data_IF_014715655054
#
_entry.id   IF_014715655054
#
_cell.length_a   1.000
_cell.length_b   1.000
_cell.length_c   1.000
_cell.angle_alpha   90.00
_cell.angle_beta   90.00
_cell.angle_gamma   90.00
#
_symmetry.space_group_name_H-M   'P 1'
#
loop_
_entity.id
_entity.type
_entity.pdbx_description
1 polymer ?
#
# COMPACT_ATOMS: atom_id res chain seq x y z
N UNK A 1 -2.22 18.84 20.09
CA UNK A 1 -1.73 17.43 20.02
C UNK A 1 -3.13 16.50 20.33
N UNK A 2 -3.90 16.70 19.62
CA UNK A 2 -4.67 15.23 19.12
C UNK A 2 -4.29 13.83 19.43
N UNK A 3 -4.94 13.71 19.88
CA UNK A 3 -4.03 11.63 20.34
C UNK A 3 -4.94 11.20 19.35
N UNK A 4 -4.07 10.44 18.03
CA UNK A 4 -5.11 9.55 17.14
C UNK A 4 -5.40 8.94 18.32
N UNK A 5 -6.40 8.40 17.43
CA UNK A 5 -6.85 6.93 18.38
C UNK A 5 -6.04 5.54 17.88
N UNK A 6 -5.42 5.20 18.51
CA UNK A 6 -4.56 4.03 18.39
C UNK A 6 -5.31 2.75 17.70
N UNK A 7 -7.02 2.41 17.52
CA UNK A 7 -7.48 1.43 16.75
C UNK A 7 -7.64 1.61 15.57
N UNK A 8 -7.91 3.00 15.13
CA UNK A 8 -8.51 3.41 13.55
C UNK A 8 -7.70 2.98 12.27
N UNK A 9 -6.31 2.87 12.81
CA UNK A 9 -5.46 2.87 11.96
C UNK A 9 -5.37 0.99 11.57
N UNK A 10 -5.06 0.22 12.43
CA UNK A 10 -5.10 -0.96 12.93
C UNK A 10 -5.49 -2.12 11.72
N UNK A 11 -6.30 -1.85 11.39
CA UNK A 11 -6.55 -2.32 10.12
C UNK A 11 -5.50 -2.55 8.63
N UNK A 12 -5.00 -1.58 8.96
CA UNK A 12 -3.77 -1.78 8.09
C UNK A 12 -2.67 -2.34 8.44
N UNK A 13 -2.29 -2.67 9.59
CA UNK A 13 -1.49 -3.44 9.91
C UNK A 13 -1.32 -5.23 9.41
N UNK A 14 -0.72 -5.57 9.37
CA UNK A 14 -0.69 -7.14 9.08
C UNK A 14 -0.98 -7.94 8.23
N UNK A 15 -1.77 -6.92 6.83
CA UNK A 15 -2.65 -7.45 5.62
C UNK A 15 -1.63 -6.89 4.62
N UNK A 16 -1.83 -7.80 3.57
CA UNK A 16 -1.36 -7.13 1.82
C UNK A 16 -2.33 -6.54 1.53
N UNK A 17 -1.24 -5.57 0.72
CA UNK A 17 -2.14 -4.24 0.46
C UNK A 17 -1.72 -4.33 -1.22
N UNK A 18 -2.56 -4.31 -2.09
CA UNK A 18 -2.44 -3.61 -3.48
C UNK A 18 -2.63 -2.07 -3.84
N UNK A 19 -1.37 -1.52 -4.41
CA UNK A 19 -1.10 -0.44 -4.63
C UNK A 19 -1.44 0.06 -5.93
N UNK A 20 -2.29 1.23 -5.72
CA UNK A 20 -2.62 2.31 -6.83
C UNK A 20 -2.59 3.46 -7.07
N UNK A 21 -1.82 4.13 -8.03
CA UNK A 21 -1.94 5.46 -8.36
C UNK A 21 -3.63 5.72 -8.59
N UNK A 22 -4.08 7.29 -7.96
CA UNK A 22 -4.90 7.85 -8.68
C UNK A 22 -4.94 9.34 -8.83
N UNK A 23 -5.89 9.67 -9.99
CA UNK A 23 -5.74 10.77 -10.12
C UNK A 23 -6.46 11.63 -9.39
N UNK A 24 -6.58 12.92 -9.58
CA UNK A 24 -7.54 13.35 -8.64
C UNK A 24 -8.97 13.43 -8.83
N UNK A 25 -9.45 12.95 -7.88
CA UNK A 25 -10.89 12.97 -8.24
C UNK A 25 -12.23 13.97 -8.26
N UNK A 26 -12.73 14.07 -9.39
CA UNK A 26 -13.93 15.36 -9.76
C UNK A 26 -15.12 15.46 -9.15
N UNK A 27 -15.11 16.93 -8.58
CA UNK A 27 -16.09 16.95 -7.30
C UNK A 27 -16.47 15.41 -6.36
N UNK A 28 -15.59 14.98 -5.65
CA UNK A 28 -15.77 13.77 -4.80
C UNK A 28 -15.90 14.97 -3.50
N UNK A 29 -16.45 14.62 -2.72
CA UNK A 29 -17.27 15.22 -1.29
C UNK A 29 -17.33 14.20 -0.26
N UNK A 30 -16.45 14.24 1.02
CA UNK A 30 -16.54 13.72 2.28
C UNK A 30 -17.96 14.13 2.80
N UNK A 31 -18.13 15.22 2.51
CA UNK A 31 -19.93 15.18 2.69
C UNK A 31 -21.15 14.04 2.36
N UNK A 32 -20.75 13.68 1.37
CA UNK A 32 -21.60 12.73 1.17
C UNK A 32 -21.13 11.21 0.90
N UNK A 33 -20.71 10.58 1.90
CA UNK A 33 -19.62 9.49 1.88
C UNK A 33 -20.50 8.33 1.96
N UNK A 34 -22.01 8.62 2.97
CA UNK A 34 -23.04 8.19 3.18
C UNK A 34 -23.91 7.52 2.17
N UNK A 35 -23.99 8.70 1.31
CA UNK A 35 -24.84 8.06 -0.23
C UNK A 35 -23.88 7.64 -1.11
N UNK A 36 -22.81 7.95 -1.36
CA UNK A 36 -21.43 6.99 -2.09
C UNK A 36 -21.48 5.42 -1.73
N UNK A 37 -21.32 4.85 -0.54
CA UNK A 37 -21.73 4.24 0.01
C UNK A 37 -23.15 3.27 -0.24
N UNK A 38 -24.12 4.03 -0.20
CA UNK A 38 -25.59 3.27 -0.78
C UNK A 38 -25.21 3.30 -2.43
N UNK A 39 -25.33 4.51 -3.11
CA UNK A 39 -24.30 3.98 -4.66
C UNK A 39 -23.84 2.96 -5.07
N UNK A 40 -22.67 2.88 -4.40
CA UNK A 40 -21.69 1.55 -4.37
C UNK A 40 -22.43 0.35 -4.55
N UNK A 41 -22.86 0.38 -3.57
CA UNK A 41 -24.04 -0.90 -2.97
C UNK A 41 -24.78 -1.02 -4.18
N UNK A 42 -25.53 -0.73 -5.15
CA UNK A 42 -26.31 -0.73 -5.71
C UNK A 42 -25.52 -0.89 -7.57
N UNK A 43 -24.23 -0.59 -7.59
CA UNK A 43 -23.45 -0.85 -8.56
C UNK A 43 -23.15 -2.51 -8.22
N UNK A 44 -22.71 -2.44 -6.80
CA UNK A 44 -22.04 -4.39 -7.05
C UNK A 44 -23.14 -5.28 -6.71
N UNK A 45 -24.53 -4.70 -6.45
CA UNK A 45 -25.73 -5.35 -7.00
C UNK A 45 -26.01 -5.55 -8.30
N UNK A 46 -25.83 -4.92 -8.84
CA UNK A 46 -26.12 -5.01 -10.47
C UNK A 46 -25.32 -5.22 -11.47
N UNK A 47 -23.37 -5.02 -10.79
CA UNK A 47 -22.68 -5.98 -11.79
C UNK A 47 -22.86 -7.49 -11.61
N UNK A 48 -23.21 -7.97 -10.13
CA UNK A 48 -23.56 -9.52 -9.48
C UNK A 48 -24.15 -9.93 -10.75
N UNK A 49 -25.81 -9.17 -11.44
CA UNK A 49 -27.18 -9.32 -11.65
C UNK A 49 -26.35 -9.75 -13.11
N UNK A 50 -25.14 -9.03 -14.03
CA UNK A 50 -24.90 -8.54 -15.33
C UNK A 50 -24.32 -10.34 -15.50
N UNK A 51 -23.17 -10.60 -14.55
CA UNK A 51 -22.21 -11.61 -14.33
C UNK A 51 -23.26 -13.07 -14.39
N UNK A 52 -24.45 -13.33 -13.79
CA UNK A 52 -25.35 -14.55 -13.54
C UNK A 52 -25.67 -15.15 -14.75
N UNK A 53 -25.32 -14.15 -16.19
CA UNK A 53 -26.18 -14.97 -16.92
C UNK A 53 -25.04 -16.37 -17.47
N UNK A 54 -23.98 -16.63 -16.76
CA UNK A 54 -23.05 -17.13 -17.12
C UNK A 54 -22.95 -18.39 -16.18
N UNK A 55 -22.98 -18.54 -14.76
CA UNK A 55 -22.77 -19.49 -13.76
C UNK A 55 -23.79 -19.84 -12.95
N UNK A 56 -24.42 -21.03 -13.49
CA UNK A 56 -25.85 -21.81 -12.81
C UNK A 56 -24.60 -22.32 -12.06
N UNK A 57 -24.66 -22.02 -10.59
CA UNK A 57 -24.94 -23.00 -9.35
C UNK A 57 -23.64 -22.98 -8.49
N UNK A 58 -22.86 -21.55 -7.91
CA UNK A 58 -22.40 -21.40 -6.62
C UNK A 58 -23.27 -20.40 -5.58
N UNK A 59 -23.42 -20.64 -4.52
CA UNK A 59 -24.21 -19.96 -3.33
C UNK A 59 -23.66 -18.84 -3.33
N UNK A 60 -24.91 -17.41 -3.59
CA UNK A 60 -24.21 -16.24 -3.59
C UNK A 60 -24.40 -15.18 -2.29
N UNK A 61 -22.99 -14.68 -1.88
CA UNK A 61 -23.16 -13.84 -1.19
C UNK A 61 -23.99 -12.55 -1.48
N UNK A 62 -25.28 -12.75 -1.67
CA UNK A 62 -26.29 -11.83 -2.19
C UNK A 62 -26.50 -10.44 -1.38
N UNK A 63 -26.22 -10.14 -0.08
CA UNK A 63 -26.39 -8.99 1.07
C UNK A 63 -24.71 -8.52 1.03
N UNK A 64 -24.30 -7.39 0.22
CA UNK A 64 -22.96 -7.28 0.27
C UNK A 64 -23.32 -5.35 0.66
N UNK A 65 -22.77 -5.36 2.18
CA UNK A 65 -23.26 -4.22 2.54
C UNK A 65 -22.00 -2.85 2.42
N UNK A 66 -22.00 -2.57 1.92
CA UNK A 66 -20.82 -1.00 1.71
C UNK A 66 -21.09 -0.34 3.07
N UNK A 67 -19.79 0.14 3.39
CA UNK A 67 -19.06 1.15 3.91
C UNK A 67 -18.66 2.40 3.50
N UNK A 68 -18.36 3.85 3.72
CA UNK A 68 -17.41 4.79 3.47
C UNK A 68 -17.48 5.39 4.63
N UNK A 69 -16.05 5.66 4.84
CA UNK A 69 -16.05 6.46 6.09
C UNK A 69 -14.30 7.07 6.23
N UNK A 70 -14.46 8.26 6.77
CA UNK A 70 -13.12 8.97 6.81
C UNK A 70 -12.27 8.71 7.73
N UNK A 71 -11.00 8.48 7.76
CA UNK A 71 -10.26 8.54 8.35
C UNK A 71 -9.01 9.40 8.77
N UNK A 72 -9.29 10.48 9.92
CA UNK A 72 -8.64 11.73 10.09
C UNK A 72 -6.75 11.53 10.56
N UNK A 73 -6.76 10.09 11.24
CA UNK A 73 -5.59 9.93 11.75
C UNK A 73 -4.87 9.60 11.08
N UNK A 74 -5.04 9.41 9.64
CA UNK A 74 -3.84 9.03 8.28
C UNK A 74 -3.20 10.31 7.93
N UNK A 75 -3.50 11.51 8.26
CA UNK A 75 -3.26 13.01 8.24
C UNK A 75 -1.93 13.20 8.03
N UNK A 76 -0.80 13.89 7.27
CA UNK A 76 0.44 14.14 7.71
C UNK A 76 0.54 15.14 8.15
N UNK A 77 0.04 16.41 7.05
CA UNK A 77 -0.37 17.61 8.08
C UNK A 77 -1.87 18.10 8.51
N UNK A 78 -2.00 19.15 8.69
CA UNK A 78 -3.37 20.26 9.17
C UNK A 78 -4.42 20.02 7.39
N UNK A 79 -2.77 20.38 6.30
CA UNK A 79 -3.52 20.37 4.88
C UNK A 79 -3.75 19.38 4.29
N UNK A 80 -3.45 17.79 4.68
CA UNK A 80 -3.97 16.90 4.18
C UNK A 80 -5.39 16.79 4.05
N UNK A 81 -5.82 16.11 3.26
CA UNK A 81 -7.23 15.51 3.39
C UNK A 81 -6.83 14.25 3.97
N UNK A 82 -8.35 14.27 4.48
CA UNK A 82 -8.90 12.72 5.46
C UNK A 82 -8.47 11.54 4.56
N UNK A 83 -8.02 10.50 5.18
CA UNK A 83 -8.16 9.62 4.29
C UNK A 83 -9.59 8.87 3.85
N UNK A 84 -10.11 8.48 3.23
CA UNK A 84 -10.78 7.44 2.76
C UNK A 84 -11.15 5.93 3.12
N UNK A 85 -11.76 5.35 3.82
CA UNK A 85 -12.00 4.05 3.78
C UNK A 85 -13.36 3.60 3.30
N UNK A 86 -13.20 2.83 2.85
CA UNK A 86 -14.19 2.19 1.54
C UNK A 86 -14.39 0.38 1.99
N UNK A 87 -15.48 -0.02 2.47
CA UNK A 87 -15.35 -1.68 3.10
C UNK A 87 -16.38 -2.33 2.74
N UNK A 88 -16.17 -3.69 2.12
CA UNK A 88 -17.51 -4.33 1.98
C UNK A 88 -17.22 -5.24 3.22
N UNK A 89 -18.24 -5.64 3.59
CA UNK A 89 -18.94 -6.87 4.23
C UNK A 89 -20.05 -7.76 3.66
N UNK A 90 -20.04 -9.04 3.88
CA UNK A 90 -21.40 -9.70 3.56
C UNK A 90 -21.55 -11.12 4.09
N UNK A 91 -22.60 -11.18 4.26
CA UNK A 91 -23.38 -12.23 5.47
C UNK A 91 -23.36 -13.90 4.01
N UNK A 92 -23.09 -14.66 4.70
CA UNK A 92 -22.84 -16.03 4.11
C UNK A 92 -24.05 -16.57 4.17
N UNK A 93 -24.98 -17.23 3.27
CA UNK A 93 -26.18 -17.44 3.01
C UNK A 93 -26.71 -18.70 3.77
N UNK A 94 -25.37 -19.49 4.70
CA UNK A 94 -25.54 -20.57 5.56
C UNK A 94 -25.36 -19.76 6.83
N UNK A 95 -25.71 -19.31 7.25
CA UNK A 95 -25.44 -18.19 8.45
C UNK A 95 -27.00 -17.87 9.00
N UNK A 96 -27.28 -18.18 10.69
CA UNK A 96 -28.18 -17.15 10.96
C UNK A 96 -28.18 -15.85 10.59
N UNK A 97 -29.83 -15.33 10.32
CA UNK A 97 -30.09 -14.02 10.28
C UNK A 97 -28.95 -12.92 11.31
N UNK A 98 -28.92 -13.58 12.49
CA UNK A 98 -28.36 -13.09 13.62
C UNK A 98 -26.72 -13.14 13.73
N UNK A 99 -26.09 -13.66 12.62
CA UNK A 99 -24.86 -13.55 11.94
C UNK A 99 -23.78 -11.95 12.03
N UNK A 100 -22.44 -11.88 12.66
CA UNK A 100 -22.02 -10.72 12.24
C UNK A 100 -21.39 -10.72 10.50
N UNK A 101 -21.85 -9.97 9.76
CA UNK A 101 -21.03 -9.40 8.74
C UNK A 101 -19.61 -9.75 8.29
N UNK A 102 -19.10 -10.52 7.68
CA UNK A 102 -17.38 -10.75 7.58
C UNK A 102 -17.37 -9.94 6.27
N UNK A 103 -16.07 -9.28 7.43
CA UNK A 103 -15.27 -8.32 6.19
C UNK A 103 -14.50 -8.87 4.83
N UNK A 104 -14.72 -8.68 3.79
CA UNK A 104 -14.91 -9.54 2.29
C UNK A 104 -13.16 -8.86 1.80
N UNK A 105 -13.97 -7.46 1.76
CA UNK A 105 -12.87 -6.41 0.84
C UNK A 105 -12.52 -5.21 1.63
N UNK A 106 -11.33 -4.48 1.76
CA UNK A 106 -11.08 -2.94 1.97
C UNK A 106 -10.50 -2.38 0.75
N UNK A 107 -10.80 -1.00 0.44
CA UNK A 107 -10.14 0.06 -0.21
C UNK A 107 -9.76 1.54 0.82
N UNK A 108 -8.14 1.79 0.50
CA UNK A 108 -8.09 3.01 1.19
C UNK A 108 -7.60 4.29 0.64
N UNK A 109 -8.06 5.13 0.06
CA UNK A 109 -7.47 6.38 -0.34
C UNK A 109 -6.77 6.91 0.67
N UNK A 110 -5.07 7.16 0.66
CA UNK A 110 -4.73 8.33 1.32
C UNK A 110 -3.87 9.61 0.30
N UNK A 111 -3.54 10.35 1.18
CA UNK A 111 -3.00 11.73 0.94
C UNK A 111 -2.08 11.84 2.28
N UNK A 112 -0.90 11.51 1.92
CA UNK A 112 0.37 11.79 3.52
C UNK A 112 1.40 12.60 3.39
N UNK A 113 1.11 13.63 3.55
CA UNK A 113 2.32 15.21 3.16
C UNK A 113 2.36 15.67 1.86
N UNK A 114 0.98 15.66 1.10
CA UNK A 114 1.43 16.19 -0.45
C UNK A 114 0.82 17.80 -0.67
N UNK A 115 2.17 18.22 0.78
CA UNK A 115 2.03 19.62 1.06
C UNK A 115 2.56 20.70 0.00
N UNK A 116 3.77 19.63 -0.66
CA UNK A 116 4.46 20.60 -2.13
C UNK A 116 3.57 20.57 -2.95
N UNK A 117 2.54 19.36 -3.48
CA UNK A 117 1.97 18.73 -4.85
C UNK A 117 0.53 19.39 -4.66
N UNK A 118 -0.05 19.71 -3.22
CA UNK A 118 -1.58 20.16 -3.54
C UNK A 118 -1.53 21.72 -3.19
N UNK A 119 -0.34 22.42 -3.81
CA UNK A 119 -0.52 23.96 -4.25
C UNK A 119 -1.38 24.22 -5.12
N UNK A 120 -2.88 24.24 -4.54
CA UNK A 120 -3.99 24.77 -4.86
C UNK A 120 -4.88 23.83 -6.63
N UNK A 121 -5.09 22.46 -5.70
CA UNK A 121 -6.03 21.79 -6.57
C UNK A 121 -7.10 22.32 -7.56
N UNK A 122 -7.39 22.44 -8.72
CA UNK A 122 -8.15 23.35 -8.97
C UNK A 122 -9.87 23.21 -8.41
N UNK A 123 -10.19 24.17 -8.45
CA UNK A 123 -11.79 23.81 -7.64
C UNK A 123 -12.94 23.02 -8.43
N UNK A 124 -13.14 22.24 -7.58
CA UNK A 124 -13.74 20.71 -7.43
C UNK A 124 -13.42 19.59 -7.68
N UNK A 125 -11.63 19.75 -7.55
CA UNK A 125 -10.63 18.09 -7.55
C UNK A 125 -10.42 17.99 -5.55
N UNK A 126 -10.95 16.39 -5.35
CA UNK A 126 -10.40 16.23 -4.47
C UNK A 126 -8.63 15.03 -4.61
N UNK A 127 -7.40 15.76 -3.89
CA UNK A 127 -6.59 14.65 -4.03
C UNK A 127 -6.09 13.67 -3.13
N UNK A 128 -6.36 12.69 -3.52
CA UNK A 128 -6.16 11.35 -2.70
C UNK A 128 -5.48 9.99 -3.60
N UNK A 129 -4.27 10.29 -4.29
CA UNK A 129 -3.37 10.31 -5.18
C UNK A 129 -2.86 8.36 -4.75
N UNK A 130 -2.72 8.01 -3.55
CA UNK A 130 -2.23 6.69 -2.95
C UNK A 130 -3.71 5.90 -2.82
N UNK A 131 -4.14 4.45 -3.51
CA UNK A 131 -4.85 3.93 -3.31
C UNK A 131 -4.60 2.54 -2.90
N UNK A 132 -4.97 1.70 -1.64
CA UNK A 132 -4.65 0.73 -0.75
C UNK A 132 -5.68 -0.20 -1.03
N UNK A 133 -5.59 -1.46 -1.64
CA UNK A 133 -6.43 -2.19 -2.31
C UNK A 133 -6.27 -3.83 -1.23
N UNK A 134 -7.07 -4.63 -0.58
CA UNK A 134 -7.35 -5.46 0.18
C UNK A 134 -8.22 -6.28 0.03
N UNK A 135 -7.97 -7.82 -0.13
CA UNK A 135 -9.39 -8.26 -1.05
C UNK A 135 -9.53 -8.97 -2.66
N UNK A 136 -10.59 -9.26 -2.63
CA UNK A 136 -10.74 -10.24 -4.01
C UNK A 136 -10.36 -8.84 -5.20
N UNK A 137 -10.17 -9.44 -6.15
CA UNK A 137 -9.58 -8.79 -7.38
C UNK A 137 -10.66 -7.79 -8.13
N UNK A 138 -11.41 -8.78 -8.26
CA UNK A 138 -13.02 -8.86 -8.60
C UNK A 138 -13.64 -7.57 -7.82
N UNK A 139 -13.44 -7.57 -7.13
CA UNK A 139 -13.99 -6.40 -5.96
C UNK A 139 -13.26 -5.00 -6.46
N UNK A 140 -12.13 -5.09 -6.34
CA UNK A 140 -11.09 -3.98 -6.61
C UNK A 140 -11.50 -3.00 -7.84
N UNK A 141 -11.49 -4.42 -9.01
CA UNK A 141 -11.83 -3.93 -10.21
C UNK A 141 -13.10 -3.59 -10.03
N UNK A 142 -14.45 -3.61 -9.81
CA UNK A 142 -15.69 -2.82 -9.30
C UNK A 142 -15.55 -1.98 -9.13
N UNK A 143 -14.87 -1.42 -7.80
CA UNK A 143 -14.88 -0.39 -7.30
C UNK A 143 -14.61 0.98 -7.76
N UNK A 144 -12.81 0.13 -8.06
CA UNK A 144 -12.06 1.36 -9.27
C UNK A 144 -13.27 1.31 -9.94
N UNK A 145 -13.54 0.82 -11.30
CA UNK A 145 -14.62 0.98 -11.98
C UNK A 145 -15.70 2.33 -11.96
N UNK A 146 -16.29 2.12 -10.94
CA UNK A 146 -17.09 2.85 -10.26
C UNK A 146 -16.79 4.61 -9.54
N UNK A 147 -15.72 4.01 -8.91
CA UNK A 147 -14.91 5.56 -8.61
C UNK A 147 -14.52 6.37 -9.97
N UNK A 148 -13.95 5.26 -11.11
CA UNK A 148 -13.52 5.93 -12.09
C UNK A 148 -14.81 6.61 -13.02
N UNK A 149 -15.67 5.94 -13.06
CA UNK A 149 -17.11 6.46 -13.26
C UNK A 149 -17.95 7.61 -13.15
N UNK A 150 -17.60 7.70 -11.47
CA UNK A 150 -18.58 8.45 -10.71
C UNK A 150 -17.87 10.12 -10.58
N UNK A 151 -16.33 9.78 -10.61
CA UNK A 151 -15.55 10.91 -10.45
C UNK A 151 -14.84 11.35 -11.45
N UNK A 152 -14.90 10.85 -12.60
CA UNK A 152 -13.73 10.71 -13.73
C UNK A 152 -12.57 10.91 -13.44
N UNK A 153 -11.88 9.73 -12.63
CA UNK A 153 -10.08 9.84 -12.22
C UNK A 153 -10.48 8.47 -13.12
N UNK A 154 -8.77 8.61 -12.92
CA UNK A 154 -7.72 6.95 -13.17
C UNK A 154 -7.26 6.61 -12.28
N UNK A 155 -7.43 5.15 -12.10
CA UNK A 155 -6.75 4.24 -11.77
C UNK A 155 -5.45 3.45 -12.14
N UNK A 156 -4.33 3.39 -11.55
CA UNK A 156 -2.78 2.86 -12.04
C UNK A 156 -2.46 2.08 -11.12
N UNK A 157 -1.59 0.85 -11.59
CA UNK A 157 -1.07 -0.10 -10.66
C UNK A 157 0.13 0.48 -10.36
N UNK A 158 0.55 0.71 -8.86
CA UNK A 158 1.65 1.24 -8.44
C UNK A 158 2.51 0.31 -8.17
N UNK A 159 3.47 0.14 -9.66
CA UNK A 159 4.75 -0.42 -9.76
C UNK A 159 6.11 0.30 -8.83
N UNK A 160 6.67 -0.64 -8.27
CA UNK A 160 7.94 -0.22 -7.42
C UNK A 160 9.21 -0.78 -7.88
N UNK A 161 9.76 0.26 -8.37
CA UNK A 161 10.70 0.21 -9.09
C UNK A 161 11.99 -0.41 -8.08
N UNK A 162 12.97 -0.94 -8.60
CA UNK A 162 14.09 -1.40 -8.01
C UNK A 162 15.12 -0.63 -6.94
N UNK A 163 15.43 0.85 -8.00
CA UNK A 163 15.13 1.87 -7.38
C UNK A 163 14.72 2.19 -6.29
N UNK A 164 13.60 2.68 -5.91
CA UNK A 164 12.75 2.67 -4.98
C UNK A 164 12.71 1.31 -3.75
N UNK A 165 12.74 0.37 -3.97
CA UNK A 165 13.28 -0.50 -2.87
C UNK A 165 14.49 -0.44 -2.32
N UNK A 166 15.72 -0.22 -3.36
CA UNK A 166 16.63 0.37 -2.51
C UNK A 166 16.55 1.47 -1.33
N UNK A 167 16.04 2.59 -1.91
CA UNK A 167 15.64 3.22 -0.88
C UNK A 167 14.83 3.19 0.27
N UNK A 168 13.72 2.01 -0.26
CA UNK A 168 12.78 1.80 1.42
C UNK A 168 13.98 0.77 2.09
N UNK A 169 14.49 -0.04 1.50
CA UNK A 169 15.61 -0.83 2.23
C UNK A 169 16.28 0.10 2.92
N UNK A 170 17.51 0.91 2.90
CA UNK A 170 17.92 2.56 3.81
C UNK A 170 17.51 2.93 4.63
N UNK A 171 16.16 3.26 4.04
CA UNK A 171 14.74 4.62 5.26
C UNK A 171 14.58 3.02 6.30
N UNK A 172 14.44 2.08 5.96
CA UNK A 172 13.64 0.87 7.08
C UNK A 172 14.77 0.25 8.12
N UNK A 173 16.05 0.55 7.30
CA UNK A 173 16.88 -0.14 8.02
C UNK A 173 17.32 0.65 9.19
N UNK A 174 17.10 2.33 8.89
CA UNK A 174 17.52 3.28 10.00
C UNK A 174 16.95 3.41 10.90
N UNK A 175 15.58 2.89 10.97
CA UNK A 175 14.30 3.02 11.75
C UNK A 175 14.83 2.11 13.23
N UNK A 176 14.49 2.44 14.68
CA UNK A 176 14.44 2.03 15.49
C UNK A 176 13.38 0.99 15.81
N UNK A 177 14.19 -0.79 16.03
CA UNK A 177 13.41 -1.59 15.60
C UNK A 177 13.52 -2.63 17.14
N UNK A 178 12.05 -3.30 17.98
CA UNK A 178 11.93 -3.61 18.91
C UNK A 178 13.04 -5.07 19.10
N UNK A 179 13.84 -5.40 19.73
CA UNK A 179 14.68 -6.36 19.93
C UNK A 179 14.26 -7.83 19.78
N UNK A 180 12.75 -7.98 19.42
CA UNK A 180 12.41 -9.34 18.90
C UNK A 180 12.04 -9.27 16.95
N UNK A 181 12.44 -8.23 16.70
CA UNK A 181 12.64 -7.68 14.84
C UNK A 181 12.63 -9.41 14.21
N UNK A 182 12.31 -9.52 13.37
CA UNK A 182 11.60 -10.33 12.12
C UNK A 182 13.49 -9.77 10.72
N UNK A 183 14.13 -10.72 10.71
CA UNK A 183 15.41 -10.14 9.75
C UNK A 183 15.01 -9.45 8.29
N UNK A 184 15.72 -8.60 8.43
CA UNK A 184 15.68 -7.59 6.94
C UNK A 184 15.79 -8.73 5.77
N UNK A 185 14.92 -8.64 4.90
CA UNK A 185 15.41 -9.84 4.04
C UNK A 185 14.97 -8.93 2.49
N UNK A 186 16.14 -9.18 1.45
CA UNK A 186 16.17 -8.61 0.45
C UNK A 186 15.84 -10.02 -0.74
N UNK A 187 15.25 -9.78 -1.32
CA UNK A 187 14.32 -10.97 -2.59
C UNK A 187 14.81 -10.31 -3.83
N UNK A 188 15.96 -11.26 -4.41
CA UNK A 188 16.34 -11.04 -5.91
C UNK A 188 15.58 -12.02 -6.63
N UNK A 189 15.42 -11.40 -8.32
CA UNK A 189 15.02 -11.90 -9.23
C UNK A 189 16.00 -12.45 -10.12
N UNK A 190 16.28 -13.75 -10.52
CA UNK A 190 17.32 -13.94 -11.51
C UNK A 190 16.43 -13.80 -13.06
N UNK A 191 17.58 -12.83 -13.91
CA UNK A 191 16.30 -12.20 -15.25
C UNK A 191 16.80 -13.97 -15.91
N UNK A 192 16.05 -13.71 -17.43
CA UNK A 192 15.92 -14.84 -18.49
C UNK A 192 16.54 -15.96 -18.21
N UNK A 193 15.77 -16.54 -17.04
CA UNK A 193 15.56 -18.37 -17.04
C UNK A 193 14.15 -18.80 -17.65
N UNK A 194 14.20 -20.11 -17.89
CA UNK A 194 12.83 -20.65 -18.25
C UNK A 194 12.07 -20.98 -16.89
N UNK A 195 12.71 -20.81 -15.77
CA UNK A 195 11.72 -21.17 -14.56
C UNK A 195 12.46 -19.79 -13.99
N UNK A 196 11.37 -19.33 -12.82
CA UNK A 196 11.59 -18.23 -12.22
C UNK A 196 12.91 -18.67 -11.05
N UNK A 197 13.36 -17.98 -10.57
CA UNK A 197 14.71 -18.60 -9.75
C UNK A 197 14.71 -17.04 -9.19
N UNK A 198 14.16 -16.78 -7.48
CA UNK A 198 14.42 -15.91 -6.85
C UNK A 198 15.47 -16.28 -5.83
N UNK A 199 16.25 -15.43 -5.17
CA UNK A 199 17.59 -15.64 -3.96
C UNK A 199 16.66 -14.16 -2.93
N UNK A 200 16.92 -14.80 -2.00
CA UNK A 200 16.56 -14.82 -0.95
C UNK A 200 17.46 -13.98 0.15
N UNK A 201 17.90 -12.98 0.29
CA UNK A 201 19.50 -12.34 1.31
C UNK A 201 18.44 -11.94 2.78
N UNK A 202 18.98 -13.04 3.24
CA UNK A 202 18.18 -12.55 5.22
C UNK A 202 19.49 -12.13 5.69
N UNK A 203 19.22 -11.01 6.52
CA UNK A 203 20.37 -10.21 7.43
C UNK A 203 19.60 -9.59 8.72
N UNK A 204 20.25 -10.13 10.03
CA UNK A 204 19.71 -9.60 10.88
C UNK A 204 19.66 -8.05 11.01
N UNK A 205 18.72 -7.65 11.82
CA UNK A 205 18.15 -6.17 11.84
C UNK A 205 19.10 -5.50 12.61
N UNK A 206 19.86 -5.89 13.70
CA UNK A 206 21.03 -4.83 14.04
C UNK A 206 22.23 -4.97 13.13
N UNK A 207 22.42 -5.72 12.49
CA UNK A 207 23.55 -5.53 11.59
C UNK A 207 23.23 -4.33 10.40
N UNK A 208 22.03 -5.24 9.92
CA UNK A 208 21.34 -4.08 8.75
C UNK A 208 21.49 -2.40 9.21
N UNK A 209 21.26 -2.30 10.26
CA UNK A 209 21.30 -1.14 11.59
C UNK A 209 22.80 -0.62 11.78
N UNK A 210 23.30 -1.42 11.90
CA UNK A 210 24.94 -1.04 11.86
C UNK A 210 25.62 -0.36 11.33
N UNK A 211 25.43 -1.50 9.71
CA UNK A 211 25.74 -0.96 8.50
C UNK A 211 25.50 0.43 8.37
N UNK A 212 23.87 0.48 7.95
CA UNK A 212 23.21 1.94 8.13
C UNK A 212 23.80 2.97 8.67
N UNK A 213 24.14 2.62 10.24
CA UNK A 213 24.43 3.94 11.02
C UNK A 213 25.97 4.11 10.65
N UNK A 214 26.58 3.30 9.93
CA UNK A 214 28.31 3.80 9.41
C UNK A 214 28.22 4.65 8.21
N UNK A 215 27.00 4.64 7.23
CA UNK A 215 27.19 5.48 5.97
C UNK A 215 26.31 6.35 6.15
N UNK A 216 25.06 6.71 7.08
CA UNK A 216 24.68 7.51 6.87
C UNK A 216 25.60 8.67 7.40
N UNK A 217 25.69 9.98 7.29
CA UNK A 217 26.33 11.23 7.76
C UNK A 217 25.79 11.82 8.65
N UNK A 218 24.50 12.24 7.75
CA UNK A 218 23.55 13.70 8.75
C UNK A 218 22.12 12.46 8.94
N UNK A 219 22.43 12.82 10.59
CA UNK A 219 20.82 12.17 10.40
C UNK A 219 19.16 12.59 10.43
N UNK A 220 18.49 11.94 9.80
CA UNK A 220 17.30 12.71 9.41
C UNK A 220 17.50 13.15 7.79
N UNK A 221 18.68 12.92 6.91
CA UNK A 221 18.40 13.54 5.28
C UNK A 221 19.41 11.75 5.20
N UNK A 222 18.76 11.54 3.76
CA UNK A 222 19.52 10.69 3.02
C UNK A 222 19.34 10.73 1.90
N UNK A 223 20.70 10.24 1.32
CA UNK A 223 21.11 10.93 -0.38
C UNK A 223 20.80 9.77 -0.75
N UNK A 224 21.04 9.82 -2.35
CA UNK A 224 21.51 8.72 -3.58
C UNK A 224 22.60 8.17 -2.76
N UNK A 225 23.99 8.89 -3.01
CA UNK A 225 25.13 8.10 -2.60
C UNK A 225 25.36 7.37 -1.07
N UNK A 226 24.62 7.87 -0.10
CA UNK A 226 24.01 6.53 1.00
C UNK A 226 23.58 5.62 0.81
N UNK A 227 22.37 5.74 0.57
CA UNK A 227 21.68 4.63 -0.35
C UNK A 227 22.44 3.49 -1.30
N UNK A 228 23.29 4.34 -2.09
CA UNK A 228 23.68 3.33 -2.79
C UNK A 228 25.08 2.50 -2.47
N UNK A 229 25.85 3.21 -1.54
CA UNK A 229 27.04 3.26 -0.66
C UNK A 229 26.52 1.46 -0.10
N UNK A 230 25.29 1.99 0.74
CA UNK A 230 24.78 0.80 1.71
C UNK A 230 24.41 -0.18 0.82
N UNK A 231 23.67 -0.55 -0.19
CA UNK A 231 23.38 -1.35 -1.19
C UNK A 231 24.33 -2.46 -1.38
N UNK A 232 25.73 -1.47 -2.21
CA UNK A 232 26.99 -1.90 -2.32
C UNK A 232 27.76 -2.83 -1.63
N UNK A 233 27.37 -1.85 -0.05
CA UNK A 233 28.31 -2.76 1.15
C UNK A 233 27.65 -4.26 1.28
N UNK A 234 26.02 -4.41 1.13
CA UNK A 234 25.57 -5.82 1.13
C UNK A 234 25.66 -6.38 0.30
N UNK A 235 25.90 -6.14 -1.14
CA UNK A 235 26.19 -7.02 -2.50
C UNK A 235 27.47 -7.26 -2.29
N UNK A 236 27.90 -6.69 -2.04
CA UNK A 236 29.78 -7.37 -2.04
C UNK A 236 29.87 -8.16 -0.64
N UNK A 237 29.56 -7.84 0.29
CA UNK A 237 29.05 -9.10 1.14
C UNK A 237 28.54 -10.28 0.70
N UNK A 238 27.82 -10.52 0.23
CA UNK A 238 27.19 -11.70 -0.61
C UNK A 238 28.01 -12.64 -1.38
N UNK A 239 28.47 -11.58 -2.39
CA UNK A 239 29.27 -11.83 -3.51
C UNK A 239 30.39 -12.44 -2.42
N UNK A 240 31.27 -11.42 -1.41
CA UNK A 240 32.50 -12.33 -0.72
C UNK A 240 32.23 -13.91 -0.47
N UNK A 241 31.11 -14.04 -0.05
CA UNK A 241 30.66 -15.41 0.83
C UNK A 241 30.17 -16.19 -0.19
N UNK A 242 29.18 -15.80 -1.20
CA UNK A 242 28.20 -16.81 -2.00
C UNK A 242 28.91 -16.72 -3.60
N UNK A 243 29.86 -16.24 -4.13
CA UNK A 243 30.38 -15.89 -5.48
C UNK A 243 29.23 -15.62 -6.29
N UNK A 244 27.89 -14.66 -5.72
CA UNK A 244 27.01 -14.43 -6.32
C UNK A 244 26.73 -13.09 -6.91
N UNK A 245 27.06 -12.36 -7.80
CA UNK A 245 26.73 -11.19 -8.59
C UNK A 245 25.25 -10.38 -8.29
N UNK A 246 25.14 -10.45 -7.27
CA UNK A 246 22.99 -9.61 -6.91
C UNK A 246 22.92 -8.55 -8.02
N UNK A 247 24.19 -7.41 -7.82
CA UNK A 247 23.79 -6.76 -8.93
C UNK A 247 23.46 -7.32 -10.73
N UNK A 248 24.03 -8.01 -10.67
CA UNK A 248 23.26 -8.45 -12.31
C UNK A 248 22.00 -8.81 -12.06
N UNK A 249 21.43 -9.04 -10.36
CA UNK A 249 19.79 -9.86 -10.70
C UNK A 249 19.14 -8.32 -10.33
N UNK A 250 17.59 -8.99 -10.11
CA UNK A 250 16.92 -7.57 -10.18
C UNK A 250 16.21 -7.68 -8.43
N UNK A 251 16.25 -6.45 -7.95
CA UNK A 251 15.58 -6.58 -6.83
C UNK A 251 14.08 -6.52 -7.33
N UNK A 252 13.27 -7.32 -6.39
CA UNK A 252 12.30 -7.46 -6.55
C UNK A 252 11.00 -7.39 -5.08
N UNK A 253 12.01 -7.46 -4.56
CA UNK A 253 11.08 -7.18 -2.82
C UNK A 253 12.09 -6.73 -1.48
N UNK A 254 11.68 -6.16 -0.96
CA UNK A 254 12.29 -5.91 0.46
C UNK A 254 11.35 -5.90 1.24
N UNK A 255 11.66 -6.77 2.89
CA UNK A 255 10.86 -6.86 4.05
C UNK A 255 12.10 -6.81 4.85
N UNK A 256 11.32 -5.72 5.92
CA UNK A 256 12.37 -5.52 6.98
C UNK A 256 11.06 -5.46 8.67
N UNK A 257 11.32 -5.14 9.47
CA UNK A 257 10.15 -5.16 10.63
C UNK A 257 8.91 -3.95 10.35
N UNK A 258 9.31 -3.00 10.03
CA UNK A 258 8.96 -1.92 9.40
C UNK A 258 7.44 -2.36 8.61
N UNK A 259 7.79 -3.04 7.37
CA UNK A 259 7.09 -3.07 6.15
C UNK A 259 7.48 -4.27 5.12
N UNK A 260 7.03 -4.54 4.20
CA UNK A 260 7.45 -5.79 2.99
C UNK A 260 6.83 -5.06 1.80
N UNK A 261 7.40 -4.65 0.97
CA UNK A 261 7.43 -4.11 -0.09
C UNK A 261 7.66 -4.86 -1.37
N UNK A 262 6.54 -5.02 -2.70
CA UNK A 262 7.26 -6.17 -3.64
C UNK A 262 7.23 -4.98 -4.85
N UNK A 263 8.14 -5.30 -6.36
CA UNK A 263 7.63 -4.34 -7.02
C UNK A 263 6.84 -4.68 -7.41
N UNK A 264 5.56 -5.55 -7.97
CA UNK A 264 4.52 -5.63 -8.33
C UNK A 264 2.93 -5.07 -7.83
N UNK A 265 3.61 -3.50 -6.90
CA UNK A 265 3.17 -3.12 -6.24
C UNK A 265 2.13 -3.31 -4.91
N UNK A 266 2.77 -4.46 -3.97
CA UNK A 266 2.22 -4.92 -2.91
C UNK A 266 2.51 -4.47 -1.72
N UNK A 267 2.03 -3.74 -0.54
CA UNK A 267 2.84 -3.68 0.65
C UNK A 267 2.02 -4.58 1.73
N UNK A 268 3.09 -4.92 2.71
CA UNK A 268 2.55 -4.81 4.24
C UNK A 268 3.45 -4.08 5.14
N UNK A 269 1.92 -3.52 5.78
CA UNK A 269 2.70 -2.48 7.10
C UNK A 269 2.96 -3.59 8.39
N UNK A 270 4.03 -3.43 8.99
CA UNK A 270 4.20 -4.36 10.18
C UNK A 270 4.30 -3.71 11.80
N UNK A 271 5.07 -2.33 11.31
CA UNK A 271 4.77 -1.56 12.77
C UNK A 271 3.95 -0.13 12.28
N UNK A 272 3.20 0.34 13.51
CA UNK A 272 2.55 1.07 13.53
C UNK A 272 3.28 2.31 13.25
N UNK A 273 4.35 2.66 14.51
CA UNK A 273 4.67 3.75 14.89
C UNK A 273 5.26 3.95 13.46
N UNK A 274 6.08 3.99 12.44
CA UNK A 274 6.36 4.38 11.14
C UNK A 274 5.19 4.13 9.69
N UNK A 275 4.18 3.75 10.19
CA UNK A 275 3.34 3.94 9.18
C UNK A 275 2.61 5.16 8.52
N UNK A 276 2.53 6.13 8.86
CA UNK A 276 2.79 7.64 8.20
C UNK A 276 3.78 7.55 7.20
N UNK A 277 5.11 7.16 7.94
CA UNK A 277 6.25 7.39 6.86
C UNK A 277 6.75 6.86 5.66
N UNK A 278 5.74 5.67 5.90
CA UNK A 278 5.86 4.79 4.73
C UNK A 278 4.59 5.04 3.93
N UNK A 279 3.80 5.85 4.45
CA UNK A 279 2.26 5.73 3.24
C UNK A 279 3.00 7.36 2.74
N UNK A 280 3.86 8.04 3.73
CA UNK A 280 4.27 9.01 2.93
C UNK A 280 5.29 8.85 1.46
N UNK A 281 5.96 8.14 1.85
CA UNK A 281 7.02 7.57 0.61
C UNK A 281 6.28 7.32 -0.63
N UNK A 282 4.82 6.49 -0.01
CA UNK A 282 4.12 5.51 -1.16
C UNK A 282 3.06 6.86 -1.98
N UNK A 283 2.87 7.87 -1.22
CA UNK A 283 2.22 9.21 -1.47
C UNK A 283 3.25 9.53 -2.73
N UNK A 284 4.36 9.95 -2.60
CA UNK A 284 5.41 10.62 -3.50
C UNK A 284 5.39 9.55 -4.53
N UNK A 285 5.28 8.20 -4.29
CA UNK A 285 5.82 7.28 -5.64
C UNK A 285 4.05 7.69 -6.45
N UNK A 286 3.12 7.42 -5.65
CA UNK A 286 2.22 7.86 -6.20
C UNK A 286 1.72 8.95 -7.59
N UNK A 287 1.84 9.76 -6.69
CA UNK A 287 1.94 11.39 -7.23
C UNK A 287 3.02 11.39 -8.68
N UNK A 288 3.88 10.79 -8.78
CA UNK A 288 5.14 10.91 -9.72
C UNK A 288 4.91 9.60 -10.77
N UNK A 289 3.70 8.73 -10.97
CA UNK A 289 2.92 8.11 -11.84
C UNK A 289 2.03 8.96 -12.36
N UNK A 290 1.32 9.88 -11.67
CA UNK A 290 0.52 10.79 -11.73
C UNK A 290 0.74 11.91 -12.99
N UNK A 291 1.57 12.23 -13.15
CA UNK A 291 2.31 13.42 -13.66
C UNK A 291 3.25 12.54 -14.81
#
# INVERSE_FOLDING_TARGET
QETSDPQRTAFLLRRQWALYSVSPLYRFSDARLKDYAQLLSVSIAAEKQKGLAVEVGLELDLDVKVEVSSIPDLRGSEWDQAAILVQLSSRSSASPQTSERKLIWSGCFCCVAGDELSKNPPQDFTYLPLFLANGAEKYTSIVGSWFQTTFDCCFRRLAISPFNLSWMAAMWAGCKVDQTASATELVFSVPRLPQPLDISYAIHPEDAKALWDTVQKTPGEITQEEVDVFMDCLYSHFHRHFKIHLSATKLVKVSTAIASAHCNGTIKFLQREHLLGVLMLLTELAVSQIE
#
